data_IF_108548141456
#
_entry.id   IF_108548141456
#
_cell.length_a   1.000
_cell.length_b   1.000
_cell.length_c   1.000
_cell.angle_alpha   90.00
_cell.angle_beta   90.00
_cell.angle_gamma   90.00
#
_symmetry.space_group_name_H-M   'P 1'
#
loop_
_entity.id
_entity.type
_entity.pdbx_description
1 polymer ?
#
# COMPACT_ATOMS: atom_id res chain seq x y z
N UNK A 1 -13.01 1.87 0.32
CA UNK A 1 -13.80 0.67 0.03
C UNK A 1 -12.16 -0.38 0.21
N UNK A 2 -11.05 0.26 0.88
CA UNK A 2 -9.78 -0.34 0.47
C UNK A 2 -9.16 -0.60 2.33
N UNK A 3 -9.81 0.34 2.90
CA UNK A 3 -9.97 0.40 4.30
C UNK A 3 -10.52 -1.20 4.78
N UNK A 4 -11.61 -1.53 3.90
CA UNK A 4 -12.36 -2.45 4.23
C UNK A 4 -11.49 -4.05 4.30
N UNK A 5 -10.71 -4.18 2.77
CA UNK A 5 -9.98 -4.97 3.18
C UNK A 5 -8.77 -5.49 4.26
N UNK A 6 -8.32 -4.38 4.45
CA UNK A 6 -6.96 -4.20 5.71
C UNK A 6 -7.91 -4.53 7.01
N UNK A 7 -8.97 -4.03 7.09
CA UNK A 7 -9.76 -4.42 8.36
C UNK A 7 -10.13 -6.01 8.48
N UNK A 8 -10.74 -6.53 7.23
CA UNK A 8 -11.39 -7.90 6.82
C UNK A 8 -9.92 -8.95 6.95
N UNK A 9 -9.06 -8.25 6.22
CA UNK A 9 -7.45 -9.46 7.09
C UNK A 9 -7.18 -9.78 8.16
N UNK A 10 -7.40 -8.77 9.23
CA UNK A 10 -7.07 -8.93 10.33
C UNK A 10 -8.28 -9.55 11.17
N UNK A 11 -9.30 -8.96 10.83
CA UNK A 11 -10.70 -10.28 11.17
C UNK A 11 -10.33 -11.67 11.11
N UNK A 12 -9.86 -11.79 9.83
CA UNK A 12 -9.16 -13.27 8.94
C UNK A 12 -8.59 -14.17 9.74
N UNK A 13 -7.78 -12.74 10.14
CA UNK A 13 -6.23 -13.64 11.24
C UNK A 13 -6.73 -13.76 12.66
N UNK A 14 -8.08 -13.94 13.17
CA UNK A 14 -9.04 -13.65 14.26
C UNK A 14 -8.87 -12.80 15.26
N UNK A 15 -8.28 -11.29 14.78
CA UNK A 15 -7.79 -10.16 15.74
C UNK A 15 -8.96 -9.30 15.65
N UNK A 16 -8.72 -8.86 17.20
CA UNK A 16 -9.79 -7.75 17.12
C UNK A 16 -8.86 -6.49 16.60
N UNK A 17 -10.17 -5.49 16.29
CA UNK A 17 -9.21 -3.84 15.90
C UNK A 17 -8.56 -3.15 17.25
N UNK A 18 -8.35 -3.55 18.05
CA UNK A 18 -7.82 -3.17 18.91
C UNK A 18 -6.45 -3.57 19.69
N UNK A 19 -6.28 -4.99 18.46
CA UNK A 19 -4.90 -5.37 18.37
C UNK A 19 -4.16 -5.42 17.63
N UNK A 20 -4.58 -4.52 16.44
CA UNK A 20 -4.07 -4.43 15.34
C UNK A 20 -3.16 -3.40 15.38
N UNK A 21 -3.29 -1.93 16.37
CA UNK A 21 -2.00 -1.21 16.69
C UNK A 21 -0.54 -2.13 17.12
N UNK A 22 -1.05 -3.13 17.89
CA UNK A 22 -0.38 -3.55 18.85
C UNK A 22 0.76 -4.37 18.20
N UNK A 23 -0.06 -5.00 17.18
CA UNK A 23 0.70 -5.73 16.06
C UNK A 23 1.65 -5.20 14.92
N UNK A 24 1.16 -3.77 14.60
CA UNK A 24 1.93 -3.00 13.85
C UNK A 24 3.17 -2.22 15.07
N UNK A 25 3.33 -2.03 16.27
CA UNK A 25 4.26 -1.82 16.66
C UNK A 25 5.06 -2.71 17.03
N UNK A 26 4.57 -3.49 17.12
CA UNK A 26 6.03 -4.91 17.27
C UNK A 26 6.81 -5.28 15.99
N UNK A 27 6.15 -4.83 14.63
CA UNK A 27 6.76 -5.33 13.81
C UNK A 27 7.81 -3.61 12.73
N UNK A 28 7.48 -2.54 13.61
CA UNK A 28 8.11 -1.37 13.62
C UNK A 28 8.07 -0.55 14.24
N UNK A 29 8.60 -0.71 15.52
CA UNK A 29 9.00 -0.26 16.89
C UNK A 29 8.38 1.10 17.23
N UNK A 30 8.70 1.33 18.51
CA UNK A 30 7.39 1.70 19.66
C UNK A 30 7.81 3.78 19.18
N UNK A 31 7.98 3.93 17.86
CA UNK A 31 7.86 5.49 17.58
C UNK A 31 6.39 6.04 16.77
N UNK A 32 5.47 6.45 17.40
CA UNK A 32 4.30 6.97 16.57
C UNK A 32 3.88 6.34 15.47
N UNK A 33 3.92 4.80 15.66
CA UNK A 33 3.46 4.19 14.74
C UNK A 33 1.90 4.37 13.73
N UNK A 34 2.25 5.64 12.57
CA UNK A 34 0.94 6.16 12.23
C UNK A 34 0.47 5.45 10.99
N UNK A 35 -0.77 5.21 10.79
CA UNK A 35 -0.76 4.14 8.94
C UNK A 35 -0.06 5.09 7.89
N UNK A 36 0.10 6.18 7.83
CA UNK A 36 1.23 7.34 7.37
C UNK A 36 2.93 6.79 7.03
N UNK A 37 2.88 6.38 8.47
CA UNK A 37 4.63 6.13 8.37
C UNK A 37 4.71 5.18 8.14
N UNK A 38 3.97 3.81 8.31
CA UNK A 38 3.97 2.72 7.90
C UNK A 38 4.15 2.08 6.20
N UNK A 39 3.19 3.39 5.48
CA UNK A 39 3.07 3.05 4.16
C UNK A 39 4.06 3.42 4.01
N UNK A 40 4.89 4.53 4.16
CA UNK A 40 6.28 5.09 3.89
C UNK A 40 7.53 4.19 4.12
N UNK A 41 7.56 3.48 5.19
CA UNK A 41 7.93 2.34 5.10
C UNK A 41 8.38 1.08 4.20
N UNK A 42 7.07 0.85 3.60
CA UNK A 42 6.41 -0.31 2.93
C UNK A 42 6.80 0.49 1.35
N UNK A 43 7.09 1.68 0.75
CA UNK A 43 7.15 2.47 -0.07
C UNK A 43 8.71 2.37 -0.06
N UNK A 44 9.45 2.49 0.71
CA UNK A 44 11.29 2.52 0.82
C UNK A 44 11.56 1.03 0.79
N UNK A 45 10.82 0.03 0.85
CA UNK A 45 11.41 -1.11 0.89
C UNK A 45 11.07 -1.62 -0.83
N UNK A 46 9.75 -1.19 -1.47
CA UNK A 46 9.40 -1.18 -2.97
C UNK A 46 10.50 -0.82 -3.80
N UNK A 47 10.90 0.72 -3.77
CA UNK A 47 11.94 1.21 -4.33
C UNK A 47 13.12 0.31 -3.89
N UNK A 48 13.78 0.05 -3.04
CA UNK A 48 14.80 -1.22 -2.92
C UNK A 48 14.58 -2.03 -3.67
N UNK A 49 13.46 -2.57 -3.72
CA UNK A 49 12.98 -4.16 -4.38
C UNK A 49 13.08 -3.47 -5.72
N UNK A 50 12.43 -2.46 -6.27
CA UNK A 50 12.39 -2.32 -7.70
C UNK A 50 13.83 -1.91 -8.31
N UNK A 51 15.05 -1.33 -7.78
CA UNK A 51 16.15 -0.87 -7.94
C UNK A 51 17.02 -2.00 -7.88
N UNK A 52 16.78 -3.34 -7.27
CA UNK A 52 17.25 -4.51 -7.66
C UNK A 52 16.73 -5.31 -8.64
N UNK A 53 15.31 -5.43 -8.91
CA UNK A 53 14.87 -6.43 -9.88
C UNK A 53 14.52 -5.70 -10.95
N UNK A 54 14.45 -4.69 -11.20
CA UNK A 54 14.19 -3.92 -12.25
C UNK A 54 15.12 -2.60 -12.10
N UNK A 55 16.62 -2.49 -12.29
CA UNK A 55 17.56 -1.42 -12.20
C UNK A 55 16.91 -0.51 -13.02
N UNK A 56 16.27 -1.05 -14.57
CA UNK A 56 16.20 -0.12 -16.05
C UNK A 56 14.84 1.11 -15.32
N UNK A 57 13.89 0.89 -14.38
CA UNK A 57 13.38 1.59 -13.93
C UNK A 57 13.65 2.69 -12.69
N UNK A 58 15.02 2.43 -12.21
CA UNK A 58 15.57 3.19 -11.11
C UNK A 58 15.55 4.73 -11.41
N UNK A 59 15.56 5.32 -12.90
CA UNK A 59 15.71 6.38 -13.11
C UNK A 59 13.85 7.49 -12.97
N UNK A 60 14.09 8.43 -12.31
CA UNK A 60 13.18 9.31 -12.16
C UNK A 60 12.38 9.27 -13.58
N UNK A 61 10.97 9.41 -13.89
CA UNK A 61 10.24 9.89 -15.43
C UNK A 61 9.83 8.36 -16.35
N UNK A 62 10.62 7.00 -15.97
CA UNK A 62 10.02 5.96 -16.64
C UNK A 62 9.36 5.14 -16.14
N UNK A 63 8.86 5.86 -14.89
CA UNK A 63 7.32 4.61 -14.05
C UNK A 63 6.46 5.69 -13.60
N UNK A 64 5.16 5.67 -13.53
CA UNK A 64 4.24 5.87 -12.73
C UNK A 64 3.84 5.16 -11.82
N UNK A 65 3.75 5.85 -10.50
CA UNK A 65 2.77 5.04 -9.37
C UNK A 65 1.55 5.18 -9.49
N UNK A 66 0.52 4.23 -9.45
CA UNK A 66 -0.65 4.12 -9.30
C UNK A 66 -1.36 3.11 -7.76
N UNK A 67 -1.99 4.00 -7.41
CA UNK A 67 -2.52 3.69 -5.94
C UNK A 67 -3.59 4.27 -6.24
N UNK A 68 -4.52 3.93 -5.16
CA UNK A 68 -6.41 4.61 -4.19
C UNK A 68 -5.80 5.98 -3.51
N UNK A 69 -6.99 6.51 -3.51
CA UNK A 69 -6.96 7.76 -2.50
C UNK A 69 -7.02 7.22 -0.78
N UNK A 70 -7.13 6.27 -0.82
CA UNK A 70 -6.58 6.53 1.17
C UNK A 70 -5.90 6.92 1.97
N UNK A 71 -6.50 7.39 2.84
CA UNK A 71 -6.49 8.65 3.90
C UNK A 71 -4.94 8.36 3.63
N UNK A 72 -4.17 7.15 4.00
CA UNK A 72 -2.88 7.36 4.44
C UNK A 72 -1.93 7.69 3.17
N UNK A 73 -2.55 7.22 2.23
CA UNK A 73 -1.57 7.35 0.77
C UNK A 73 -1.57 8.75 0.29
N UNK A 74 -2.72 9.41 0.59
CA UNK A 74 -2.58 11.11 0.53
C UNK A 74 -2.49 12.01 1.52
N UNK A 75 -1.47 11.65 2.50
CA UNK A 75 -1.25 12.50 3.76
C UNK A 75 0.30 12.97 2.99
N UNK A 76 0.69 14.25 3.76
CA UNK A 76 1.60 15.06 3.10
C UNK A 76 2.92 14.41 3.23
N UNK A 77 3.28 13.43 3.56
CA UNK A 77 4.09 12.91 4.27
C UNK A 77 4.26 11.98 3.32
N UNK A 78 3.71 11.28 2.09
CA UNK A 78 3.53 10.18 1.34
C UNK A 78 3.82 11.47 -0.08
N UNK A 79 3.58 12.44 0.42
CA UNK A 79 3.41 13.01 -1.13
C UNK A 79 5.02 13.81 -1.62
N UNK A 80 5.44 14.53 0.09
CA UNK A 80 6.84 14.40 0.55
C UNK A 80 7.95 13.24 -0.16
N UNK A 81 7.54 12.12 0.32
CA UNK A 81 8.18 10.93 0.38
C UNK A 81 8.42 10.90 -1.46
N UNK A 82 7.15 11.04 -2.56
CA UNK A 82 7.51 11.20 -3.76
C UNK A 82 8.38 11.41 -4.16
N UNK A 83 7.83 13.27 -3.83
CA UNK A 83 8.94 14.18 -4.19
C UNK A 83 10.82 13.90 -4.23
N UNK A 84 10.36 13.50 -2.73
CA UNK A 84 11.84 13.33 -2.22
C UNK A 84 12.95 12.09 -3.48
N UNK A 85 12.15 10.80 -4.03
CA UNK A 85 12.76 10.10 -4.81
C UNK A 85 12.17 10.55 -6.02
N UNK A 86 11.88 11.38 -6.73
CA UNK A 86 11.68 11.32 -7.54
C UNK A 86 10.52 10.52 -8.37
N UNK A 87 9.40 10.22 -8.00
CA UNK A 87 8.44 9.22 -8.12
C UNK A 87 7.20 10.54 -8.62
N UNK A 88 6.93 10.00 -9.69
CA UNK A 88 5.48 10.79 -10.49
C UNK A 88 4.38 9.59 -10.26
N UNK A 89 3.31 10.57 -9.04
CA UNK A 89 2.16 9.67 -9.02
C UNK A 89 1.08 9.75 -9.59
N UNK A 90 0.67 8.82 -10.36
CA UNK A 90 -1.05 9.17 -10.92
C UNK A 90 -2.04 9.18 -10.30
N UNK A 91 -2.77 10.54 -10.70
CA UNK A 91 -3.69 10.99 -10.18
C UNK A 91 -5.25 9.98 -10.28
N UNK A 92 -5.59 9.34 -9.19
CA UNK A 92 -6.95 8.57 -9.15
C UNK A 92 -8.26 9.53 -9.30
N UNK A 93 -9.36 9.18 -10.21
CA UNK A 93 -10.72 9.37 -9.27
C UNK A 93 -10.74 8.46 -8.38
N UNK A 94 -11.58 9.74 -7.21
CA UNK A 94 -12.25 9.31 -6.16
C UNK A 94 -13.50 7.77 -6.74
N UNK A 95 -13.67 6.88 -5.87
CA UNK A 95 -14.62 5.60 -5.90
C UNK A 95 -14.47 5.05 -7.48
N UNK A 96 -13.29 4.48 -8.10
CA UNK A 96 -13.21 4.37 -9.37
C UNK A 96 -12.69 2.71 -9.14
N UNK A 97 -13.05 1.78 -8.50
CA UNK A 97 -12.49 0.41 -7.95
C UNK A 97 -12.40 -0.44 -9.40
N UNK A 98 -13.11 -0.07 -10.62
CA UNK A 98 -12.58 -0.86 -11.61
C UNK A 98 -11.07 -0.32 -12.44
N UNK A 99 -11.13 0.56 -12.07
CA UNK A 99 -9.80 1.71 -12.86
C UNK A 99 -8.15 0.78 -12.00
N UNK A 100 -8.91 -0.05 -11.16
CA UNK A 100 -7.21 -0.49 -10.20
C UNK A 100 -6.99 -1.53 -10.53
N UNK A 101 -6.02 -1.68 -11.66
CA UNK A 101 -5.66 -2.94 -12.41
C UNK A 101 -5.37 -4.18 -11.39
N UNK A 102 -4.90 -3.95 -9.92
CA UNK A 102 -4.81 -5.20 -8.62
C UNK A 102 -6.16 -5.16 -8.60
N UNK A 103 -7.45 -4.61 -8.33
CA UNK A 103 -8.75 -5.25 -8.02
C UNK A 103 -9.85 -5.32 -8.94
N UNK A 104 -8.96 -5.12 -10.47
CA UNK A 104 -9.93 -5.52 -11.56
C UNK A 104 -9.46 -7.63 -11.54
N UNK A 105 -8.28 -7.51 -11.66
CA UNK A 105 -7.42 -8.44 -12.04
C UNK A 105 -6.93 -9.86 -11.17
N UNK A 106 -5.95 -8.79 -10.33
CA UNK A 106 -5.58 -9.61 -9.31
C UNK A 106 -6.33 -10.13 -8.07
N UNK A 107 -6.73 -9.36 -7.43
CA UNK A 107 -7.80 -9.68 -6.31
C UNK A 107 -8.72 -10.97 -6.60
N UNK A 108 -9.52 -10.96 -7.35
CA UNK A 108 -10.54 -11.87 -7.90
C UNK A 108 -9.76 -13.34 -8.29
N UNK A 109 -8.85 -13.20 -8.88
CA UNK A 109 -7.80 -14.45 -8.89
C UNK A 109 -7.16 -15.20 -7.87
N UNK A 110 -7.24 -13.94 -6.88
CA UNK A 110 -6.33 -14.32 -5.48
C UNK A 110 -7.84 -15.11 -4.47
N UNK A 111 -8.75 -14.36 -4.25
CA UNK A 111 -9.86 -14.67 -3.46
C UNK A 111 -10.27 -15.96 -4.39
N UNK A 112 -10.21 -16.55 -5.75
CA UNK A 112 -10.44 -17.84 -6.23
C UNK A 112 -9.25 -18.74 -5.45
N UNK A 113 -8.79 -19.01 -5.62
CA UNK A 113 -7.22 -19.59 -5.15
C UNK A 113 -7.31 -19.70 -3.64
N UNK A 114 -7.96 -18.74 -2.93
CA UNK A 114 -7.91 -18.96 -1.24
C UNK A 114 -9.19 -19.13 -1.04
N UNK A 115 -10.49 -19.55 -2.01
CA UNK A 115 -11.58 -20.09 -1.66
C UNK A 115 -11.19 -21.28 -1.56
N UNK A 116 -11.67 -21.83 0.22
CA UNK A 116 -11.50 -23.25 0.67
C UNK A 116 -12.91 -24.15 -0.08
N UNK A 117 -11.90 -25.33 -0.11
CA UNK A 117 -13.12 -25.86 -0.14
C UNK A 117 -14.32 -26.43 0.71
#
# INVERSE_FOLDING_TARGET
MEQRIHLKFLYKLGKSAGESPSMLKHVYEDGTVTLKTVYCEVLKRLLSRIRRVRPHLKQSGFWFLLHDNARPHTAALVKQFWTQHGVTELSYPPYYPDLSPPDFFLCPKLKLALKGR
#
